data_IF_181696310162
#
_entry.id   IF_181696310162
#
_cell.length_a   1.000
_cell.length_b   1.000
_cell.length_c   1.000
_cell.angle_alpha   90.00
_cell.angle_beta   90.00
_cell.angle_gamma   90.00
#
_symmetry.space_group_name_H-M   'P 1'
#
loop_
_entity.id
_entity.type
_entity.pdbx_description
1 polymer ?
#
# COMPACT_ATOMS: atom_id res chain seq x y z
N UNK A 1 40.21 64.21 -23.33
CA UNK A 1 40.67 63.49 -22.12
C UNK A 1 40.16 64.19 -21.41
N UNK A 2 38.87 63.18 -20.80
CA UNK A 2 37.80 62.44 -19.35
C UNK A 2 36.81 62.45 -19.15
N UNK A 3 36.28 61.22 -18.94
CA UNK A 3 36.93 60.42 -18.18
C UNK A 3 36.67 58.86 -17.90
N UNK A 4 37.23 58.02 -18.17
CA UNK A 4 37.45 56.56 -18.02
C UNK A 4 37.17 55.78 -16.92
N UNK A 5 36.48 56.14 -16.04
CA UNK A 5 35.95 56.03 -14.57
C UNK A 5 34.77 55.82 -14.24
N UNK A 6 33.86 55.52 -15.25
CA UNK A 6 32.36 55.36 -14.90
C UNK A 6 32.11 53.41 -15.45
N UNK A 7 33.16 52.87 -16.06
CA UNK A 7 32.81 51.81 -16.68
C UNK A 7 33.05 50.48 -15.93
N UNK A 8 33.68 50.66 -14.58
CA UNK A 8 34.97 50.00 -13.92
C UNK A 8 33.31 49.46 -12.33
N UNK A 9 32.94 50.13 -12.01
CA UNK A 9 31.86 50.27 -11.57
C UNK A 9 30.32 49.17 -11.21
N UNK A 10 30.07 49.45 -12.95
CA UNK A 10 29.15 48.25 -13.40
C UNK A 10 29.08 47.01 -13.06
N UNK A 11 30.33 46.41 -13.70
CA UNK A 11 30.75 44.59 -13.74
C UNK A 11 30.87 43.94 -12.13
N UNK A 12 30.96 44.96 -11.32
CA UNK A 12 30.63 44.47 -10.09
C UNK A 12 29.81 43.87 -8.82
N UNK A 13 28.78 44.43 -9.43
CA UNK A 13 27.04 43.94 -8.70
C UNK A 13 26.36 42.76 -9.80
N UNK A 14 27.20 42.63 -10.93
CA UNK A 14 26.13 41.24 -11.63
C UNK A 14 26.52 40.28 -11.26
N UNK A 15 27.84 40.27 -10.49
CA UNK A 15 28.36 39.01 -10.05
C UNK A 15 27.82 37.76 -8.90
N UNK A 16 27.10 38.82 -8.23
CA UNK A 16 27.00 38.59 -6.56
C UNK A 16 25.24 38.09 -6.87
N UNK A 17 24.49 38.48 -7.61
CA UNK A 17 23.10 37.73 -7.98
C UNK A 17 22.90 36.70 -8.84
N UNK A 18 23.97 36.03 -9.28
CA UNK A 18 24.09 34.85 -10.12
C UNK A 18 24.10 33.85 -9.16
N UNK A 19 24.66 33.73 -7.64
CA UNK A 19 25.16 33.12 -6.92
C UNK A 19 24.18 32.75 -5.63
N UNK A 20 22.62 33.67 -5.66
CA UNK A 20 21.41 33.86 -4.69
C UNK A 20 20.85 32.83 -5.41
N UNK A 21 20.40 32.15 -6.60
CA UNK A 21 19.19 31.27 -7.23
C UNK A 21 19.33 30.30 -7.22
N UNK A 22 20.68 29.90 -7.13
CA UNK A 22 21.32 28.19 -7.48
C UNK A 22 21.05 27.36 -6.06
N UNK A 23 20.17 27.01 -5.49
CA UNK A 23 19.77 25.99 -4.76
C UNK A 23 18.23 26.01 -4.32
N UNK A 24 17.78 25.98 -5.30
CA UNK A 24 15.97 25.72 -5.78
C UNK A 24 16.46 24.07 -5.69
N UNK A 25 16.58 22.96 -4.60
CA UNK A 25 16.27 21.63 -4.98
C UNK A 25 14.73 21.58 -5.49
N UNK A 26 14.58 21.27 -7.24
CA UNK A 26 13.63 21.10 -7.71
C UNK A 26 13.30 19.78 -7.39
N UNK A 27 11.86 20.12 -6.67
CA UNK A 27 10.93 18.34 -5.80
C UNK A 27 10.76 17.93 -7.41
N UNK A 28 11.99 16.60 -7.72
CA UNK A 28 12.08 16.00 -8.89
C UNK A 28 10.81 14.66 -8.70
N UNK A 29 9.56 15.08 -7.42
CA UNK A 29 9.04 14.16 -7.34
C UNK A 29 7.81 14.04 -8.56
N UNK A 30 7.11 12.72 -8.96
CA UNK A 30 6.20 12.89 -10.03
C UNK A 30 5.10 13.06 -9.13
N UNK A 31 3.66 13.54 -8.93
CA UNK A 31 3.03 13.45 -8.42
C UNK A 31 2.16 12.38 -8.23
N UNK A 32 1.44 11.78 -7.27
CA UNK A 32 0.66 10.58 -7.44
C UNK A 32 -0.53 10.43 -9.03
N UNK A 33 -1.06 11.54 -9.56
CA UNK A 33 -1.57 11.77 -10.55
C UNK A 33 -0.55 10.98 -11.99
N UNK A 34 0.53 11.97 -12.29
CA UNK A 34 1.67 11.54 -13.29
C UNK A 34 1.77 10.10 -12.82
N UNK A 35 2.24 9.77 -11.50
CA UNK A 35 2.47 7.85 -11.27
C UNK A 35 1.48 7.19 -12.10
N UNK A 36 0.35 7.41 -11.48
CA UNK A 36 -0.64 7.07 -12.61
C UNK A 36 -0.98 6.58 -14.03
N UNK A 37 -0.91 8.08 -14.30
CA UNK A 37 -0.82 8.63 -16.02
C UNK A 37 0.56 7.54 -16.30
N UNK A 38 1.30 7.27 -15.83
CA UNK A 38 2.38 6.90 -16.57
C UNK A 38 2.22 4.94 -16.58
N UNK A 39 1.61 4.53 -15.00
CA UNK A 39 1.16 3.03 -15.04
C UNK A 39 0.10 2.44 -16.01
N UNK A 40 -1.06 4.01 -16.20
CA UNK A 40 -1.85 3.57 -17.10
C UNK A 40 -1.29 3.62 -18.43
N UNK A 41 -0.23 4.29 -19.39
CA UNK A 41 0.18 4.34 -20.11
C UNK A 41 1.37 3.23 -20.90
N UNK A 42 1.72 2.17 -19.53
CA UNK A 42 2.30 1.54 -19.78
C UNK A 42 1.40 0.02 -19.50
N UNK A 43 0.19 0.16 -18.97
CA UNK A 43 -0.61 -1.34 -18.75
C UNK A 43 -1.76 -1.02 -19.60
N UNK A 44 -1.96 0.07 -20.67
CA UNK A 44 -2.68 0.71 -21.53
C UNK A 44 -4.45 0.54 -20.27
N UNK A 45 -4.20 0.76 -19.58
CA UNK A 45 -5.57 1.23 -18.24
C UNK A 45 -6.17 -0.48 -18.10
N UNK A 46 -5.02 -1.59 -18.10
CA UNK A 46 -5.27 -2.73 -17.68
C UNK A 46 -4.55 -3.37 -16.13
N UNK A 47 -5.34 -2.54 -15.18
CA UNK A 47 -5.38 -2.55 -13.72
C UNK A 47 -6.16 -2.49 -12.90
N UNK A 48 -6.47 -1.88 -12.00
CA UNK A 48 -7.19 -1.60 -11.32
C UNK A 48 -7.00 -1.72 -9.63
N UNK A 49 -7.18 -0.62 -8.48
CA UNK A 49 -6.95 -0.98 -7.29
C UNK A 49 -8.26 -1.12 -6.72
N UNK A 50 -8.46 -1.57 -5.48
CA UNK A 50 -9.37 -2.02 -5.26
C UNK A 50 -9.35 -1.88 -3.28
N UNK A 51 -9.42 -0.74 -2.45
CA UNK A 51 -9.33 -0.57 -0.98
C UNK A 51 -10.66 -1.62 -0.59
N UNK A 52 -10.04 -2.04 0.80
CA UNK A 52 -10.73 -3.30 1.22
C UNK A 52 -10.39 -2.58 2.68
N UNK A 53 -11.33 -1.69 3.43
CA UNK A 53 -11.78 -1.71 4.98
C UNK A 53 -12.06 -2.76 5.92
N UNK A 54 -11.95 -3.20 6.52
CA UNK A 54 -12.33 -4.57 7.70
C UNK A 54 -12.43 -4.15 9.02
N UNK A 55 -14.08 -3.44 9.55
CA UNK A 55 -13.72 -3.19 10.86
C UNK A 55 -13.62 -4.68 11.80
N UNK A 56 -12.88 -4.01 13.50
CA UNK A 56 -12.75 -4.86 14.13
C UNK A 56 -14.07 -6.08 13.69
N UNK A 57 -15.51 -5.60 13.99
CA UNK A 57 -16.34 -6.17 14.26
C UNK A 57 -16.56 -7.56 12.96
N UNK A 58 -16.11 -7.28 11.91
CA UNK A 58 -16.45 -7.69 10.61
C UNK A 58 -15.56 -9.34 10.79
N UNK A 59 -14.70 -9.37 11.51
CA UNK A 59 -13.85 -10.65 12.00
C UNK A 59 -14.48 -11.49 12.34
N UNK A 60 -14.86 -12.72 11.61
CA UNK A 60 -15.51 -13.94 11.70
C UNK A 60 -14.51 -15.18 12.40
N UNK A 61 -15.03 -15.56 13.53
CA UNK A 61 -14.05 -16.70 14.00
C UNK A 61 -14.68 -17.72 13.77
N UNK A 62 -13.67 -18.61 13.09
CA UNK A 62 -13.72 -20.19 13.04
C UNK A 62 -12.96 -20.89 13.87
N UNK A 63 -13.55 -22.13 14.58
CA UNK A 63 -13.09 -22.77 15.16
C UNK A 63 -12.92 -24.29 14.97
N UNK A 64 -12.27 -25.49 14.99
CA UNK A 64 -12.81 -26.63 14.95
C UNK A 64 -11.44 -27.41 15.85
N UNK A 65 -11.22 -28.72 15.98
CA UNK A 65 -10.24 -29.48 16.62
C UNK A 65 -9.01 -29.35 16.40
N UNK A 66 -9.09 -29.07 15.27
CA UNK A 66 -7.25 -29.34 14.61
C UNK A 66 -6.95 -27.42 13.87
N UNK A 67 -7.80 -26.64 14.04
CA UNK A 67 -7.59 -25.21 13.98
C UNK A 67 -8.80 -24.13 14.21
N UNK A 68 -8.11 -22.75 14.19
CA UNK A 68 -8.87 -21.52 14.60
C UNK A 68 -8.08 -20.29 14.83
N UNK A 69 -9.11 -19.36 13.66
CA UNK A 69 -8.17 -18.44 12.59
C UNK A 69 -10.35 -17.55 12.82
N UNK A 70 -9.53 -16.16 11.88
CA UNK A 70 -10.27 -15.06 12.00
C UNK A 70 -10.32 -15.00 10.87
N UNK A 71 -11.92 -14.85 10.35
CA UNK A 71 -11.83 -15.00 8.22
C UNK A 71 -12.74 -13.45 8.67
N UNK A 72 -12.88 -12.71 6.78
CA UNK A 72 -13.67 -11.59 6.26
C UNK A 72 -13.78 -12.04 5.25
N UNK A 73 -14.96 -12.28 4.17
CA UNK A 73 -15.38 -12.40 2.74
C UNK A 73 -15.94 -11.12 2.07
N UNK A 74 -15.12 -10.55 1.58
CA UNK A 74 -15.87 -9.78 0.71
C UNK A 74 -16.13 -9.79 -0.73
N UNK A 75 -16.92 -9.47 -0.97
CA UNK A 75 -17.55 -9.20 -3.28
C UNK A 75 -16.11 -8.96 -3.43
N UNK A 76 -15.69 -9.24 -4.38
CA UNK A 76 -14.83 -8.99 -5.15
C UNK A 76 -15.16 -8.99 -7.18
N UNK A 77 -16.47 -8.40 -7.35
CA UNK A 77 -16.87 -8.71 -8.92
C UNK A 77 -15.86 -8.24 -9.92
N UNK A 78 -14.88 -7.45 -9.57
CA UNK A 78 -14.42 -6.93 -10.77
C UNK A 78 -12.81 -8.35 -10.72
N UNK A 79 -12.82 -9.60 -10.12
CA UNK A 79 -11.91 -10.25 -10.62
C UNK A 79 -12.63 -11.39 -11.68
N UNK A 80 -12.81 -11.16 -12.92
CA UNK A 80 -12.87 -11.97 -13.73
C UNK A 80 -11.91 -13.38 -14.14
N UNK A 81 -12.28 -14.47 -15.10
CA UNK A 81 -11.71 -15.64 -15.25
C UNK A 81 -10.03 -14.70 -15.74
N UNK A 82 -10.47 -14.09 -16.77
CA UNK A 82 -9.06 -13.58 -17.04
C UNK A 82 -8.15 -12.89 -16.46
N UNK A 83 -9.01 -12.31 -15.72
CA UNK A 83 -7.71 -11.68 -14.63
C UNK A 83 -6.96 -12.91 -13.62
N UNK A 84 -7.89 -13.92 -13.17
CA UNK A 84 -7.46 -15.04 -12.56
C UNK A 84 -6.64 -15.75 -12.79
N UNK A 85 -6.62 -16.00 -14.47
CA UNK A 85 -5.59 -17.45 -15.25
C UNK A 85 -4.99 -16.56 -15.87
N UNK A 86 -5.11 -15.23 -16.03
CA UNK A 86 -3.67 -15.08 -17.17
C UNK A 86 -3.38 -13.44 -16.23
N UNK A 87 -4.12 -12.99 -15.54
CA UNK A 87 -3.67 -11.78 -15.00
C UNK A 87 -3.08 -11.90 -14.01
N UNK A 88 -3.28 -11.01 -13.34
CA UNK A 88 -2.81 -11.15 -11.39
C UNK A 88 -3.51 -10.33 -10.70
N UNK A 89 -4.10 -10.85 -9.45
CA UNK A 89 -4.66 -10.98 -8.65
C UNK A 89 -3.77 -10.60 -7.35
N UNK A 90 -3.26 -9.07 -6.87
CA UNK A 90 -2.43 -8.96 -5.62
C UNK A 90 -3.20 -8.32 -4.20
N UNK A 91 -2.79 -8.67 -3.36
CA UNK A 91 -3.72 -8.29 -1.94
C UNK A 91 -2.31 -7.57 -1.37
N UNK A 92 -2.68 -6.46 -0.03
CA UNK A 92 -1.40 -6.00 0.68
C UNK A 92 -2.06 -5.85 1.73
N UNK A 93 -1.16 -5.35 2.77
CA UNK A 93 -1.67 -5.20 4.23
C UNK A 93 -1.37 -3.71 4.22
N UNK A 94 -2.25 -2.53 4.60
CA UNK A 94 -1.69 -1.03 4.82
C UNK A 94 -1.43 -0.43 6.05
N UNK A 95 -0.14 -0.29 6.11
CA UNK A 95 0.11 0.27 7.58
C UNK A 95 -0.65 2.00 7.12
N UNK A 96 -0.37 2.19 6.60
CA UNK A 96 -1.40 3.12 6.45
C UNK A 96 -0.61 4.54 4.83
N UNK A 97 -0.88 5.33 4.55
CA UNK A 97 -0.65 5.83 3.27
C UNK A 97 0.49 5.68 2.28
N UNK A 98 1.59 5.97 3.63
CA UNK A 98 2.91 5.51 2.55
C UNK A 98 3.19 4.24 2.33
N UNK A 99 3.13 3.39 3.25
CA UNK A 99 3.71 1.90 3.63
C UNK A 99 2.60 0.73 3.76
N UNK A 100 2.54 -0.54 2.86
CA UNK A 100 2.29 -1.48 3.24
C UNK A 100 2.82 -2.36 2.61
N UNK A 101 2.74 -3.69 2.87
CA UNK A 101 3.37 -4.87 2.77
C UNK A 101 2.57 -6.12 1.94
N UNK A 102 3.00 -6.78 0.94
CA UNK A 102 2.29 -7.92 -0.12
C UNK A 102 1.92 -9.16 1.19
N UNK A 103 0.80 -9.67 1.19
CA UNK A 103 0.43 -10.59 1.68
C UNK A 103 1.12 -11.85 1.21
N UNK A 104 1.53 -12.58 2.12
CA UNK A 104 0.93 -12.85 3.71
C UNK A 104 1.78 -12.03 4.01
N UNK A 105 1.24 -11.41 5.36
CA UNK A 105 2.12 -10.68 6.28
C UNK A 105 1.98 -11.37 7.69
N UNK A 106 3.38 -11.67 7.98
CA UNK A 106 3.58 -12.08 9.41
C UNK A 106 4.64 -11.32 10.58
N UNK A 107 4.00 -11.11 11.64
CA UNK A 107 4.35 -10.63 12.84
C UNK A 107 4.68 -11.58 14.09
N UNK A 108 5.71 -11.52 14.80
CA UNK A 108 6.25 -11.95 16.18
C UNK A 108 5.50 -11.16 17.69
N UNK A 109 4.39 -11.54 17.97
CA UNK A 109 3.87 -10.59 19.26
C UNK A 109 4.30 -11.39 20.28
N UNK A 110 4.05 -10.92 21.19
CA UNK A 110 4.14 -11.83 22.70
C UNK A 110 2.81 -11.62 23.42
N UNK A 111 2.27 -12.24 24.40
CA UNK A 111 1.08 -12.23 24.97
C UNK A 111 1.21 -11.81 26.45
N UNK A 112 -0.08 -11.82 27.35
CA UNK A 112 0.24 -11.12 28.23
C UNK A 112 0.96 -11.71 29.65
N UNK A 113 1.85 -13.01 29.06
CA UNK A 113 2.44 -13.48 29.89
C UNK A 113 3.82 -13.92 29.68
N UNK A 114 3.97 -12.93 28.43
CA UNK A 114 5.42 -12.49 27.85
C UNK A 114 5.42 -14.07 26.31
N UNK A 115 4.75 -14.76 26.39
CA UNK A 115 4.99 -16.13 25.64
C UNK A 115 5.18 -15.86 24.13
N UNK A 116 6.03 -15.75 23.10
CA UNK A 116 5.58 -15.40 21.86
C UNK A 116 4.76 -15.95 21.11
N UNK A 117 3.84 -15.38 19.93
CA UNK A 117 3.33 -16.04 19.04
C UNK A 117 3.69 -15.20 17.43
N UNK A 118 2.82 -15.85 16.84
CA UNK A 118 2.98 -15.03 15.44
C UNK A 118 1.70 -15.27 15.29
N UNK A 119 1.48 -14.18 14.67
CA UNK A 119 0.01 -13.55 13.76
C UNK A 119 0.35 -13.68 11.96
N UNK A 120 -0.24 -14.11 11.35
CA UNK A 120 -0.21 -14.45 9.87
C UNK A 120 -1.53 -13.13 9.38
N UNK A 121 -1.22 -12.86 8.48
CA UNK A 121 -2.30 -11.97 7.71
C UNK A 121 -2.43 -12.66 6.32
N UNK A 122 -3.25 -13.21 6.01
CA UNK A 122 -3.45 -14.18 4.03
C UNK A 122 -4.68 -13.52 3.44
N UNK A 123 -4.68 -13.93 2.31
CA UNK A 123 -5.94 -13.49 1.78
C UNK A 123 -5.74 -14.31 0.09
N UNK A 124 -7.19 -15.11 0.32
CA UNK A 124 -7.15 -15.90 -0.68
C UNK A 124 -8.58 -15.19 -2.16
N UNK A 125 -8.55 -14.96 -3.26
CA UNK A 125 -9.43 -15.02 -4.04
C UNK A 125 -10.31 -16.21 -4.77
N UNK A 126 -11.54 -16.16 -4.89
CA UNK A 126 -12.02 -16.98 -5.42
C UNK A 126 -12.97 -16.22 -6.33
N UNK A 127 -13.16 -17.35 -7.59
CA UNK A 127 -13.84 -16.94 -8.75
C UNK A 127 -15.45 -17.53 -8.64
N UNK A 128 -16.11 -16.63 -8.63
CA UNK A 128 -17.97 -16.96 -8.28
C UNK A 128 -18.44 -15.70 -8.93
N UNK A 129 -19.83 -15.69 -8.56
CA UNK A 129 -21.07 -15.25 -9.35
C UNK A 129 -21.74 -13.94 -7.78
N UNK A 130 -20.94 -13.33 -7.25
CA UNK A 130 -19.83 -12.53 -7.41
C UNK A 130 -18.88 -13.58 -7.38
N UNK A 131 -17.60 -13.31 -7.75
CA UNK A 131 -15.97 -13.40 -7.16
C UNK A 131 -15.71 -13.13 -6.12
N UNK A 132 -15.23 -13.76 -4.78
CA UNK A 132 -14.59 -12.68 -3.91
C UNK A 132 -13.04 -12.60 -3.12
N UNK A 133 -13.12 -12.10 -2.17
CA UNK A 133 -11.76 -11.86 -1.54
C UNK A 133 -11.76 -12.75 0.14
N UNK A 134 -10.58 -13.42 0.18
CA UNK A 134 -11.75 -13.62 2.06
C UNK A 134 -9.92 -13.37 2.36
N UNK A 135 -9.85 -12.68 3.51
CA UNK A 135 -8.76 -12.69 4.38
C UNK A 135 -8.80 -12.91 5.64
N UNK A 136 -7.86 -13.65 6.10
CA UNK A 136 -7.69 -14.40 7.52
C UNK A 136 -6.68 -13.87 7.85
N UNK A 137 -6.55 -13.75 9.73
CA UNK A 137 -5.97 -13.61 10.85
C UNK A 137 -5.89 -14.58 11.66
N UNK A 138 -4.32 -15.54 11.39
CA UNK A 138 -3.88 -17.32 11.98
C UNK A 138 -3.50 -16.18 13.15
N UNK A 139 -3.42 -16.75 14.66
CA UNK A 139 -2.13 -17.16 15.59
C UNK A 139 -1.62 -18.53 15.41
N UNK A 140 -0.63 -18.88 15.35
CA UNK A 140 0.32 -19.88 15.56
C UNK A 140 0.06 -20.22 16.88
N UNK A 141 -0.48 -20.27 17.84
CA UNK A 141 -0.88 -20.61 18.97
C UNK A 141 -2.56 -21.46 19.00
N UNK A 142 -3.33 -20.89 17.77
CA UNK A 142 -4.52 -20.54 17.11
C UNK A 142 -5.58 -20.20 18.69
N UNK A 143 -4.86 -19.05 18.72
CA UNK A 143 -5.47 -18.18 20.25
C UNK A 143 -6.56 -17.34 19.84
N UNK A 144 -7.46 -17.27 20.23
CA UNK A 144 -8.68 -16.50 20.19
C UNK A 144 -8.28 -15.03 20.60
N UNK A 145 -8.89 -13.79 19.92
CA UNK A 145 -8.69 -12.50 20.76
C UNK A 145 -9.80 -12.65 22.26
N UNK A 146 -9.57 -12.09 23.00
CA UNK A 146 -10.44 -11.73 24.79
C UNK A 146 -11.14 -10.79 23.57
N UNK A 147 -11.68 -10.21 22.64
CA UNK A 147 -12.87 -9.50 21.89
C UNK A 147 -12.30 -10.00 20.52
N UNK A 148 -12.49 -8.58 19.86
CA UNK A 148 -12.56 -8.33 17.82
C UNK A 148 -10.81 -8.30 17.86
N UNK A 149 -10.39 -8.83 16.95
CA UNK A 149 -9.29 -8.38 16.44
C UNK A 149 -8.83 -7.18 16.03
N UNK A 150 -8.17 -6.30 15.94
CA UNK A 150 -8.16 -5.05 15.67
C UNK A 150 -8.58 -4.82 13.85
N UNK A 151 -9.13 -3.63 14.00
CA UNK A 151 -9.23 -3.03 12.74
C UNK A 151 -8.04 -3.36 11.70
N UNK A 152 -8.41 -3.27 10.34
CA UNK A 152 -7.17 -3.77 8.65
C UNK A 152 -7.69 -2.98 7.81
N UNK A 153 -6.70 -2.30 7.39
CA UNK A 153 -6.66 -1.77 5.96
C UNK A 153 -6.42 -2.78 4.56
N UNK A 154 -6.99 -3.22 4.18
CA UNK A 154 -6.40 -3.91 3.15
C UNK A 154 -6.10 -3.38 1.43
N UNK A 155 -5.72 -3.90 0.22
CA UNK A 155 -5.69 -3.36 -1.18
C UNK A 155 -5.34 -4.59 -1.87
N UNK A 156 -6.74 -4.94 -2.69
CA UNK A 156 -6.34 -5.25 -4.10
C UNK A 156 -5.72 -4.63 -4.80
N UNK A 157 -5.22 -4.79 -5.82
CA UNK A 157 -4.28 -4.71 -7.31
C UNK A 157 -4.98 -5.75 -7.98
N UNK A 158 -5.56 -5.66 -9.08
CA UNK A 158 -5.50 -6.18 -10.60
C UNK A 158 -5.44 -6.11 -11.29
N UNK A 159 -4.39 -6.63 -12.33
CA UNK A 159 -3.93 -6.60 -13.53
C UNK A 159 -4.21 -7.90 -14.46
N UNK A 160 -4.39 -7.11 -15.89
CA UNK A 160 -5.28 -7.77 -17.12
C UNK A 160 -4.48 -7.94 -18.29
#
# INVERSE_FOLDING_TARGET
MKNMKSKLLLFGISALLVLTFGYGCSDDYLSDREIQDMIDNSLNGQWQIIPVDVASSDWEWFENNDEGYYSVTVDLPELKDYIFDEGAALAYYKFNNNSKTALPYVKTLKDALGIPYTETYSCDFVLGNPSTATFYLEASDAGKYSGNPPAANFQIILIW
#
